data_IF_575162964601
#
_entry.id   IF_575162964601
#
_cell.length_a   1.000
_cell.length_b   1.000
_cell.length_c   1.000
_cell.angle_alpha   90.00
_cell.angle_beta   90.00
_cell.angle_gamma   90.00
#
_symmetry.space_group_name_H-M   'P 1'
#
loop_
_entity.id
_entity.type
_entity.pdbx_description
1 polymer ?
#
# COMPACT_ATOMS: atom_id res chain seq x y z
N UNK A 1 -17.21 3.90 -18.30
CA UNK A 1 -16.29 3.17 -17.61
C UNK A 1 -15.67 4.41 -16.43
N UNK A 2 -15.93 3.76 -15.06
CA UNK A 2 -16.02 4.83 -14.02
C UNK A 2 -14.35 5.19 -14.38
N UNK A 3 -14.10 6.45 -14.37
CA UNK A 3 -12.58 7.40 -13.91
C UNK A 3 -12.50 7.04 -12.88
N UNK A 4 -12.52 6.02 -12.15
CA UNK A 4 -12.11 5.81 -10.60
C UNK A 4 -11.16 5.64 -10.53
N UNK A 5 -10.18 6.83 -10.15
CA UNK A 5 -9.24 6.39 -9.44
C UNK A 5 -8.15 5.75 -9.72
N UNK A 6 -7.48 6.49 -10.77
CA UNK A 6 -6.06 6.25 -11.70
C UNK A 6 -4.81 6.99 -10.48
N UNK A 7 -5.77 7.73 -9.87
CA UNK A 7 -4.78 9.05 -8.82
C UNK A 7 -4.82 8.50 -7.54
N UNK A 8 -5.63 7.46 -7.16
CA UNK A 8 -5.58 7.00 -5.56
C UNK A 8 -4.36 5.85 -5.70
N UNK A 9 -4.89 4.85 -6.69
CA UNK A 9 -4.55 3.78 -6.95
C UNK A 9 -2.56 4.01 -7.43
N UNK A 10 -1.98 4.78 -8.22
CA UNK A 10 -1.17 5.11 -8.14
C UNK A 10 -0.66 6.35 -6.49
N UNK A 11 -0.96 6.72 -6.44
CA UNK A 11 -0.74 7.31 -4.77
C UNK A 11 -0.06 5.91 -3.76
N UNK A 12 -1.49 5.37 -3.91
CA UNK A 12 -1.09 4.10 -2.78
C UNK A 12 0.00 3.19 -3.25
N UNK A 13 0.24 2.89 -4.42
CA UNK A 13 1.77 2.10 -5.14
C UNK A 13 2.59 2.92 -4.86
N UNK A 14 2.91 4.18 -5.03
CA UNK A 14 3.65 5.49 -4.72
C UNK A 14 3.98 4.60 -2.93
N UNK A 15 3.07 5.02 -1.85
CA UNK A 15 2.80 5.34 -0.72
C UNK A 15 3.52 3.98 -0.11
N UNK A 16 3.50 2.56 -1.02
CA UNK A 16 3.49 1.31 -0.68
C UNK A 16 5.58 1.20 -1.18
N UNK A 17 5.69 1.77 -2.31
CA UNK A 17 7.15 1.75 -2.64
C UNK A 17 8.05 2.56 -1.29
N UNK A 18 7.60 4.08 -1.22
CA UNK A 18 8.22 4.84 -0.47
C UNK A 18 8.38 4.26 1.23
N UNK A 19 7.10 4.42 1.73
CA UNK A 19 6.76 3.86 3.08
C UNK A 19 7.57 2.66 3.58
N UNK A 20 6.85 1.68 2.63
CA UNK A 20 6.98 0.79 3.58
C UNK A 20 8.38 -0.35 2.90
N UNK A 21 8.40 -0.40 1.56
CA UNK A 21 9.90 -0.67 1.40
C UNK A 21 10.67 0.20 1.13
N UNK A 22 10.92 1.77 1.51
CA UNK A 22 11.80 2.54 1.43
C UNK A 22 12.70 2.59 0.15
N UNK A 23 11.99 2.10 -1.09
CA UNK A 23 12.18 2.31 -2.12
C UNK A 23 12.34 3.56 -2.59
N UNK A 24 13.34 3.92 -3.43
CA UNK A 24 13.99 5.43 -4.20
C UNK A 24 13.75 5.27 -5.82
N UNK A 25 12.89 6.43 -6.00
CA UNK A 25 12.49 6.87 -7.73
C UNK A 25 13.95 7.00 -7.96
N UNK A 26 14.48 5.65 -9.33
CA UNK A 26 15.48 5.34 -10.38
C UNK A 26 14.71 5.64 -11.31
N UNK A 27 15.52 7.41 -11.91
CA UNK A 27 14.54 7.80 -13.11
C UNK A 27 15.56 7.28 -14.50
N UNK A 28 14.49 7.31 -15.55
CA UNK A 28 15.11 6.27 -16.48
C UNK A 28 15.63 7.39 -17.45
N UNK A 29 16.84 7.04 -18.10
CA UNK A 29 17.38 8.00 -18.95
C UNK A 29 17.04 7.52 -20.65
N UNK A 30 15.64 8.22 -20.62
CA UNK A 30 15.20 7.95 -22.10
C UNK A 30 14.38 8.92 -22.27
N UNK A 31 14.50 9.85 -24.06
CA UNK A 31 13.61 10.49 -24.37
C UNK A 31 12.02 10.15 -24.60
N UNK A 32 11.46 10.72 -23.36
CA UNK A 32 10.18 10.40 -23.00
C UNK A 32 9.38 11.27 -24.56
N UNK A 33 8.67 11.11 -25.62
CA UNK A 33 7.45 11.35 -26.24
C UNK A 33 6.30 11.34 -26.01
N UNK A 34 5.59 12.39 -25.68
CA UNK A 34 4.46 12.21 -25.00
C UNK A 34 3.63 11.99 -26.47
N UNK A 35 3.05 10.98 -26.55
CA UNK A 35 1.87 10.86 -28.20
C UNK A 35 0.65 11.21 -27.41
N UNK A 36 -0.33 11.77 -27.72
CA UNK A 36 -1.50 12.00 -27.68
C UNK A 36 -2.41 10.23 -28.17
N UNK A 37 -3.09 10.35 -27.39
CA UNK A 37 -3.67 8.56 -26.91
C UNK A 37 -2.88 7.61 -26.60
N UNK A 38 -2.09 7.45 -26.30
CA UNK A 38 -0.85 6.31 -25.33
C UNK A 38 -1.46 6.83 -23.92
N UNK A 39 -1.19 5.83 -23.29
CA UNK A 39 -0.96 5.66 -22.18
C UNK A 39 0.22 6.56 -21.35
N UNK A 40 0.78 6.64 -20.48
CA UNK A 40 1.71 7.39 -19.93
C UNK A 40 2.16 6.41 -19.20
N UNK A 41 3.28 6.40 -19.21
CA UNK A 41 4.79 5.59 -18.22
C UNK A 41 5.18 6.61 -17.54
N UNK A 42 5.66 6.18 -16.24
CA UNK A 42 6.17 6.93 -15.13
C UNK A 42 7.53 6.83 -15.80
N UNK A 43 8.11 8.37 -15.64
CA UNK A 43 9.58 8.19 -16.13
C UNK A 43 10.92 7.56 -15.10
N UNK A 44 10.54 6.38 -13.80
CA UNK A 44 11.73 6.13 -13.18
C UNK A 44 10.78 4.73 -12.86
N UNK A 45 11.72 4.03 -12.46
CA UNK A 45 11.52 2.62 -11.74
C UNK A 45 11.96 3.14 -10.05
N UNK A 46 11.39 1.77 -9.48
CA UNK A 46 11.63 1.71 -8.04
C UNK A 46 12.71 0.78 -8.09
N UNK A 47 14.01 1.23 -7.19
CA UNK A 47 14.96 0.62 -6.78
C UNK A 47 15.20 0.66 -5.04
N UNK A 48 14.89 -0.31 -4.66
CA UNK A 48 14.73 -1.05 -3.09
C UNK A 48 16.11 -0.88 -2.38
N UNK A 49 15.83 -0.79 -1.82
CA UNK A 49 17.87 -0.74 -0.44
C UNK A 49 18.55 -1.98 -0.85
N UNK A 50 18.14 -3.10 -1.18
CA UNK A 50 19.13 -3.93 -1.58
C UNK A 50 19.60 -3.90 -3.24
N UNK A 51 18.99 -2.76 -3.82
CA UNK A 51 19.94 -2.77 -5.29
C UNK A 51 18.56 -3.14 -6.29
N UNK A 52 18.00 -3.94 -5.96
CA UNK A 52 16.35 -4.38 -7.00
C UNK A 52 15.96 -3.18 -7.45
N UNK A 53 15.68 -3.44 -8.49
CA UNK A 53 14.71 -2.45 -9.87
C UNK A 53 13.65 -3.12 -10.00
N UNK A 54 12.29 -2.63 -9.79
CA UNK A 54 10.92 -2.89 -10.23
C UNK A 54 10.06 -1.73 -10.76
N UNK A 55 9.34 -2.19 -11.77
CA UNK A 55 8.69 -1.16 -12.78
C UNK A 55 7.84 -0.55 -11.81
N UNK A 56 7.55 0.56 -12.35
CA UNK A 56 6.96 1.82 -11.65
C UNK A 56 5.09 1.44 -11.58
N UNK A 57 5.17 0.53 -12.83
CA UNK A 57 3.47 -0.06 -12.37
C UNK A 57 3.18 -1.52 -12.08
N UNK A 58 4.14 -1.40 -11.67
CA UNK A 58 3.81 -2.70 -10.37
C UNK A 58 2.85 -2.51 -9.57
N UNK A 59 2.00 -3.62 -9.48
CA UNK A 59 0.95 -3.40 -8.25
C UNK A 59 1.51 -4.48 -7.25
N UNK A 60 1.92 -4.05 -6.20
CA UNK A 60 2.86 -4.36 -4.95
C UNK A 60 1.50 -5.45 -4.33
N UNK A 61 0.15 -5.08 -4.02
CA UNK A 61 -0.95 -6.36 -3.49
C UNK A 61 -1.02 -7.19 -3.84
N UNK A 62 -0.79 -7.80 -5.22
CA UNK A 62 -1.03 -9.00 -6.17
C UNK A 62 0.21 -10.01 -5.35
N UNK A 63 1.54 -9.13 -4.86
CA UNK A 63 2.72 -10.14 -5.40
C UNK A 63 3.11 -10.28 -3.32
N UNK A 64 3.30 -11.96 -3.00
CA UNK A 64 3.44 -12.55 -1.68
C UNK A 64 4.74 -11.98 -1.34
N UNK A 65 5.93 -11.28 -2.17
CA UNK A 65 7.25 -11.25 -1.61
C UNK A 65 6.81 -9.91 -0.42
N UNK A 66 6.07 -9.43 -0.60
CA UNK A 66 5.42 -7.51 -0.05
C UNK A 66 4.70 -8.57 1.25
N UNK A 67 4.38 -9.12 1.39
CA UNK A 67 3.45 -9.56 2.53
C UNK A 67 4.30 -9.33 4.08
N UNK A 68 5.54 -10.09 4.10
CA UNK A 68 6.48 -9.76 4.76
C UNK A 68 6.94 -8.65 5.45
N UNK A 69 6.95 -8.04 4.55
CA UNK A 69 7.57 -6.65 4.85
C UNK A 69 6.27 -5.45 5.65
N UNK A 70 5.21 -5.77 5.10
CA UNK A 70 4.25 -4.86 5.48
C UNK A 70 4.13 -5.56 6.90
N UNK A 71 3.82 -6.89 7.08
CA UNK A 71 3.32 -7.65 8.93
C UNK A 71 4.48 -6.86 9.23
N UNK A 72 6.12 -6.73 9.13
CA UNK A 72 7.13 -6.61 10.33
C UNK A 72 6.66 -4.85 10.39
N UNK A 73 6.04 -3.96 9.65
CA UNK A 73 5.46 -2.83 10.62
C UNK A 73 4.39 -2.76 10.69
N UNK A 74 3.27 -3.56 10.74
CA UNK A 74 2.05 -3.00 11.02
C UNK A 74 1.41 -3.88 12.14
N UNK A 75 2.04 -5.28 11.95
CA UNK A 75 1.60 -6.33 13.38
C UNK A 75 2.37 -5.79 14.71
N UNK A 76 3.35 -5.20 14.86
CA UNK A 76 3.58 -4.53 16.28
C UNK A 76 2.60 -3.16 16.60
N UNK A 77 1.84 -2.61 15.40
CA UNK A 77 1.17 -1.65 15.43
C UNK A 77 -0.21 -1.82 16.29
N UNK A 78 -0.47 -3.18 15.28
CA UNK A 78 -1.86 -3.96 15.78
C UNK A 78 -1.82 -4.03 17.54
N UNK A 79 -0.66 -4.66 17.78
CA UNK A 79 -0.90 -5.05 19.30
C UNK A 79 -0.79 -3.67 20.24
N UNK A 80 0.13 -3.25 20.02
CA UNK A 80 0.02 -1.88 20.66
C UNK A 80 -0.82 -1.06 20.95
N UNK A 81 -1.60 -1.07 19.86
CA UNK A 81 -3.37 -0.80 19.56
C UNK A 81 -4.24 -1.47 20.58
N UNK A 82 -3.77 -3.16 20.79
CA UNK A 82 -4.54 -3.94 21.61
C UNK A 82 -5.56 -4.53 20.45
N UNK A 83 -5.66 -4.23 18.88
CA UNK A 83 -6.24 -4.58 17.89
C UNK A 83 -6.02 -5.91 17.94
N UNK A 84 -7.66 -6.68 17.20
CA UNK A 84 -7.37 -8.14 16.75
C UNK A 84 -7.80 -8.57 15.18
N UNK A 85 -7.11 -9.60 14.52
CA UNK A 85 -7.39 -9.37 12.95
C UNK A 85 -8.74 -11.10 13.18
N UNK A 86 -9.80 -10.56 12.39
CA UNK A 86 -10.38 -11.42 12.31
C UNK A 86 -10.60 -12.01 10.92
N UNK A 87 -10.06 -13.73 10.73
CA UNK A 87 -9.70 -13.96 9.68
C UNK A 87 -11.49 -14.49 8.83
N UNK A 88 -11.95 -13.97 8.47
CA UNK A 88 -13.17 -14.59 7.51
C UNK A 88 -13.77 -15.96 6.80
N UNK A 89 -14.82 -16.73 6.70
CA UNK A 89 -14.65 -17.61 5.84
C UNK A 89 -14.77 -17.49 4.20
N UNK A 90 -14.87 -15.92 3.98
CA UNK A 90 -14.43 -15.79 2.85
C UNK A 90 -13.26 -15.45 2.13
N UNK A 91 -12.46 -15.78 2.86
CA UNK A 91 -10.78 -15.52 2.78
C UNK A 91 -10.57 -13.80 3.36
N UNK A 92 -11.63 -13.38 3.46
CA UNK A 92 -10.97 -12.01 4.14
C UNK A 92 -10.67 -11.65 5.47
N UNK A 93 -10.11 -10.72 6.02
CA UNK A 93 -9.13 -10.54 7.05
C UNK A 93 -10.15 -9.09 7.47
N UNK A 94 -10.84 -9.27 9.05
CA UNK A 94 -11.19 -7.84 8.86
C UNK A 94 -10.47 -7.36 10.76
N UNK A 95 -10.22 -6.11 11.07
CA UNK A 95 -9.58 -5.45 12.09
C UNK A 95 -10.56 -5.06 13.09
N UNK A 96 -10.85 -5.60 14.07
CA UNK A 96 -11.76 -5.32 15.65
C UNK A 96 -10.62 -5.07 16.93
N UNK A 97 -11.48 -4.56 17.64
CA UNK A 97 -11.24 -4.16 19.38
C UNK A 97 -12.11 -5.58 20.30
N UNK A 98 -11.44 -5.35 21.19
CA UNK A 98 -12.50 -5.68 22.42
C UNK A 98 -13.95 -5.16 22.29
N UNK A 99 -13.83 -3.79 21.79
CA UNK A 99 -15.14 -2.55 22.00
C UNK A 99 -16.25 -2.97 20.44
N UNK A 100 -15.31 -2.67 19.35
CA UNK A 100 -15.75 -2.44 18.23
C UNK A 100 -15.60 -3.25 16.99
N UNK A 101 -16.22 -3.58 15.90
CA UNK A 101 -15.79 -4.45 14.60
C UNK A 101 -15.59 -3.43 13.35
N UNK A 102 -15.51 -2.10 13.51
CA UNK A 102 -14.98 -1.44 12.27
C UNK A 102 -13.91 -0.39 12.80
N UNK A 103 -12.75 -1.21 12.61
CA UNK A 103 -11.51 -0.21 13.46
C UNK A 103 -11.56 0.80 12.07
N UNK A 104 -11.29 2.01 12.38
CA UNK A 104 -10.27 2.73 11.30
C UNK A 104 -11.27 2.59 10.15
N UNK A 105 -12.52 2.84 9.81
CA UNK A 105 -13.52 2.46 9.27
C UNK A 105 -13.17 1.51 7.49
N UNK A 106 -12.27 0.55 8.26
CA UNK A 106 -11.70 -0.64 6.63
C UNK A 106 -12.46 -1.84 6.95
N UNK A 107 -13.55 -1.80 6.10
CA UNK A 107 -14.11 -2.94 5.20
C UNK A 107 -13.15 -4.35 5.39
N UNK A 108 -13.52 -5.36 5.55
CA UNK A 108 -12.86 -6.47 5.27
C UNK A 108 -12.65 -6.89 3.59
N UNK A 109 -11.47 -7.05 3.90
CA UNK A 109 -10.70 -7.65 2.49
C UNK A 109 -9.53 -8.31 2.56
N UNK A 110 -8.72 -8.74 1.55
CA UNK A 110 -7.69 -9.83 1.36
C UNK A 110 -6.29 -9.01 2.64
N UNK A 111 -5.83 -10.00 3.45
CA UNK A 111 -4.92 -9.66 4.37
C UNK A 111 -4.02 -8.09 4.08
N UNK A 112 -3.15 -8.30 2.85
CA UNK A 112 -2.61 -7.57 1.99
C UNK A 112 -2.72 -5.97 2.27
N UNK A 113 -4.37 -6.26 1.67
CA UNK A 113 -5.15 -4.95 1.07
C UNK A 113 -5.28 -4.27 2.96
N UNK A 114 -6.09 -5.04 3.99
CA UNK A 114 -6.34 -4.90 4.96
C UNK A 114 -5.00 -3.97 6.01
N UNK A 115 -3.59 -4.99 6.17
CA UNK A 115 -2.42 -4.48 6.62
C UNK A 115 -2.42 -3.08 5.96
N UNK A 116 -2.24 -2.47 4.69
CA UNK A 116 -1.96 -2.06 4.04
C UNK A 116 -2.49 -0.43 4.47
N UNK A 117 -4.10 -0.68 4.23
CA UNK A 117 -4.57 0.36 5.27
C UNK A 117 -5.25 0.99 6.54
N UNK A 118 -4.66 -0.31 7.04
CA UNK A 118 -4.20 0.12 9.04
C UNK A 118 -3.19 1.32 9.00
N UNK A 119 -1.81 1.17 7.68
CA UNK A 119 -0.70 1.70 7.98
C UNK A 119 -1.33 3.17 7.27
N UNK A 120 -1.92 3.28 6.49
CA UNK A 120 -2.06 4.63 6.15
C UNK A 120 -3.07 5.17 6.74
N UNK A 121 -3.96 4.93 7.06
CA UNK A 121 -4.88 5.26 8.20
C UNK A 121 -4.46 5.50 9.74
N UNK A 122 -3.48 4.84 9.78
CA UNK A 122 -2.29 5.23 11.51
C UNK A 122 -1.75 6.40 11.01
N UNK A 123 -1.19 6.33 10.01
CA UNK A 123 -0.43 7.56 9.44
C UNK A 123 -1.25 9.07 9.34
N UNK A 124 -2.09 8.74 8.79
CA UNK A 124 -2.99 10.23 8.70
C UNK A 124 -3.77 10.66 9.75
N UNK A 125 -3.93 9.83 11.01
CA UNK A 125 -4.49 9.96 11.86
C UNK A 125 -3.07 10.40 13.20
N UNK A 126 -2.15 10.36 12.62
CA UNK A 126 -1.37 10.78 13.46
C UNK A 126 -0.57 12.12 12.89
N UNK A 127 -0.38 12.38 11.68
CA UNK A 127 -0.47 13.40 11.28
C UNK A 127 -1.72 14.34 11.65
N UNK A 128 -2.97 14.66 11.84
CA UNK A 128 -3.70 15.17 12.21
C UNK A 128 -3.59 15.70 14.02
N UNK A 129 -2.99 15.21 14.72
CA UNK A 129 -2.94 15.32 16.08
C UNK A 129 -1.59 16.26 16.36
N UNK A 130 -0.86 16.26 15.33
CA UNK A 130 0.20 17.65 15.53
C UNK A 130 -0.28 18.86 14.85
#
# INVERSE_FOLDING_TARGET
>A
MQKEDLSSNNKRKQYIAENIFRAKKKLRYHTWLMIPGKEFHPPFDWQFPDGKIVDSKTDFESLPEWVGPICEVVLPMIAKKGWHMSFLFNGHVDICDSESWAILDIPPAPLSTVLIDIHIKTQENEANIQ
#
